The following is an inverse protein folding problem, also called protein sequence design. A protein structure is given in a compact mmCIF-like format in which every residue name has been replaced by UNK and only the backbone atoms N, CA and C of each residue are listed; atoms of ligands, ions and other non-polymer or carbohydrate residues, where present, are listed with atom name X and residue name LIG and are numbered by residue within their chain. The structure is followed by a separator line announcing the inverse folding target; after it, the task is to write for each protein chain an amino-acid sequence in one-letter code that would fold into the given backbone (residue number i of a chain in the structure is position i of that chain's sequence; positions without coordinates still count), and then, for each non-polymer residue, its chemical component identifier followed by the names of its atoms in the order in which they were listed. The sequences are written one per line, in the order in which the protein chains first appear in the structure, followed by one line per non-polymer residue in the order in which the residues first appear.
data_IF_324408929396
#
_entry.id   IF_324408929396
#
_cell.length_a   1.000
_cell.length_b   1.000
_cell.length_c   1.000
_cell.angle_alpha   90.00
_cell.angle_beta   90.00
_cell.angle_gamma   90.00
#
_symmetry.space_group_name_H-M   'P 1'
#
loop_
_entity.id
_entity.type
_entity.pdbx_description
1 polymer ?
#
# COMPACT_ATOMS: atom_id res chain seq x y z
N UNK A 1 16.99 2.41 3.68
CA UNK A 1 15.40 1.58 2.91
C UNK A 1 15.80 0.16 3.13
N UNK A 2 14.74 -0.64 3.62
CA UNK A 2 14.63 -1.82 4.25
C UNK A 2 13.34 -2.34 3.70
N UNK A 3 13.13 -3.72 2.56
CA UNK A 3 12.29 -4.19 2.09
C UNK A 3 11.31 -4.97 2.97
N UNK A 4 10.12 -4.95 2.70
CA UNK A 4 9.68 -5.38 3.79
C UNK A 4 8.48 -6.66 2.80
N UNK A 5 8.25 -7.68 3.66
CA UNK A 5 7.21 -8.79 3.12
C UNK A 5 5.67 -8.18 3.46
N UNK A 6 4.68 -8.29 2.59
CA UNK A 6 3.49 -8.11 2.78
C UNK A 6 3.00 -8.25 4.53
N UNK A 7 3.71 -9.50 4.74
CA UNK A 7 3.20 -10.46 5.95
C UNK A 7 4.07 -9.96 7.17
N UNK A 8 5.44 -9.17 6.46
CA UNK A 8 6.07 -8.63 7.47
C UNK A 8 5.38 -7.00 8.15
N UNK A 9 5.13 -6.26 7.36
CA UNK A 9 4.24 -4.94 7.78
C UNK A 9 2.95 -5.31 8.30
N UNK A 10 1.96 -6.16 7.71
CA UNK A 10 0.94 -6.51 8.58
C UNK A 10 1.14 -7.56 9.98
N UNK A 11 2.33 -7.69 10.53
CA UNK A 11 2.74 -8.11 11.84
C UNK A 11 3.51 -6.64 12.57
N UNK A 12 2.86 -5.56 11.87
CA UNK A 12 3.79 -4.46 12.64
C UNK A 12 5.27 -4.24 12.72
N UNK A 13 5.83 -4.62 11.76
CA UNK A 13 7.15 -4.52 11.77
C UNK A 13 7.49 -3.45 10.91
N UNK A 14 8.59 -2.41 11.67
CA UNK A 14 8.49 -1.12 11.28
C UNK A 14 7.58 -0.11 11.40
N UNK A 15 6.41 0.13 12.33
CA UNK A 15 5.58 0.71 12.29
C UNK A 15 6.30 2.07 13.03
N UNK A 16 5.40 3.21 11.80
CA UNK A 16 6.01 4.43 12.44
C UNK A 16 7.38 5.10 11.14
N UNK A 17 7.81 3.85 11.00
CA UNK A 17 8.86 4.08 9.73
C UNK A 17 8.47 4.38 8.56
N UNK A 18 9.27 4.43 7.49
CA UNK A 18 8.96 4.28 6.39
C UNK A 18 9.27 2.31 5.95
N UNK A 19 8.75 2.18 4.74
CA UNK A 19 9.09 0.69 3.91
C UNK A 19 8.56 0.85 2.93
N UNK A 20 9.31 -0.06 2.54
CA UNK A 20 9.15 -0.60 0.72
C UNK A 20 8.66 -1.90 0.72
N UNK A 21 7.33 -2.00 -0.07
CA UNK A 21 6.41 -3.43 -0.87
C UNK A 21 6.97 -3.33 -1.74
N UNK A 22 6.94 -4.91 -2.31
CA UNK A 22 7.05 -4.89 -3.92
C UNK A 22 5.70 -5.96 -4.16
N UNK A 23 4.65 -6.11 -5.17
CA UNK A 23 3.99 -6.58 -5.11
C UNK A 23 3.04 -6.66 -5.94
N UNK A 24 1.70 -7.41 -6.06
CA UNK A 24 1.06 -7.23 -7.28
C UNK A 24 -0.58 -6.27 -6.77
N UNK A 25 -1.24 -5.69 -7.55
CA UNK A 25 -2.23 -4.99 -6.59
C UNK A 25 -3.78 -5.59 -6.92
N UNK A 26 -4.35 -6.56 -5.82
CA UNK A 26 -5.70 -7.17 -5.91
C UNK A 26 -6.80 -6.56 -6.75
N UNK A 27 -6.80 -5.22 -5.71
CA UNK A 27 -8.39 -4.48 -6.01
C UNK A 27 -7.79 -2.56 -5.40
N UNK A 28 -8.26 -2.13 -6.75
CA UNK A 28 -7.85 -0.50 -6.58
C UNK A 28 -9.59 0.18 -6.28
N UNK A 29 -9.66 0.86 -5.10
CA UNK A 29 -10.80 1.80 -4.86
C UNK A 29 -10.43 3.03 -4.88
N UNK A 30 -11.14 4.39 -5.83
CA UNK A 30 -10.79 5.58 -5.67
C UNK A 30 -11.69 6.44 -5.28
N UNK A 31 -11.39 6.97 -4.14
CA UNK A 31 -12.60 7.79 -3.17
C UNK A 31 -11.99 9.69 -3.74
N UNK A 32 -12.54 10.35 -3.47
CA UNK A 32 -12.34 12.10 -3.75
C UNK A 32 -10.80 12.57 -3.15
N UNK A 33 -10.47 12.08 -2.65
CA UNK A 33 -9.03 12.87 -2.33
C UNK A 33 -7.70 12.20 -1.89
N UNK A 34 -8.20 10.47 -2.45
CA UNK A 34 -7.48 9.52 -2.01
C UNK A 34 -7.50 7.78 -3.09
N UNK A 35 -7.00 7.27 -3.42
CA UNK A 35 -7.00 6.22 -4.27
C UNK A 35 -6.57 4.68 -2.70
N UNK A 36 -7.37 3.76 -2.41
CA UNK A 36 -7.16 3.00 -1.62
C UNK A 36 -6.45 1.33 -2.75
N UNK A 37 -5.77 1.51 -2.53
CA UNK A 37 -4.61 0.12 -3.47
C UNK A 37 -4.39 -1.10 -2.37
N UNK A 38 -5.18 -2.19 -2.66
CA UNK A 38 -4.56 -3.41 -1.92
C UNK A 38 -3.61 -3.75 -2.79
N UNK A 39 -2.55 -4.19 -1.81
CA UNK A 39 -1.29 -4.71 -2.58
C UNK A 39 -0.65 -6.73 -1.64
N UNK A 40 -0.92 -7.43 -2.16
CA UNK A 40 -0.01 -8.85 -2.09
C UNK A 40 1.08 -9.28 -2.38
N UNK A 41 1.99 -9.29 -1.81
CA UNK A 41 3.55 -10.47 -2.62
C UNK A 41 4.03 -11.74 -2.22
N UNK A 42 2.70 -12.66 -2.22
CA UNK A 42 2.15 -13.96 -1.74
C UNK A 42 3.06 -14.25 -0.37
N UNK A 43 3.40 -13.53 0.76
CA UNK A 43 4.01 -13.95 1.83
C UNK A 43 2.83 -14.26 2.73
N UNK A 44 1.75 -13.87 2.61
CA UNK A 44 0.60 -14.22 3.00
C UNK A 44 -0.90 -13.92 2.64
N UNK A 45 -2.07 -14.85 2.95
CA UNK A 45 -3.22 -14.79 2.06
C UNK A 45 -3.99 -13.07 2.09
N UNK A 46 -3.72 -12.36 3.62
CA UNK A 46 -4.24 -10.91 3.42
C UNK A 46 -2.93 -9.50 2.83
N UNK A 47 -3.88 -8.96 2.12
CA UNK A 47 -3.25 -7.86 1.15
C UNK A 47 -2.86 -6.51 2.34
N UNK A 48 -2.11 -5.58 2.08
CA UNK A 48 -1.80 -4.54 2.83
C UNK A 48 -2.39 -3.87 1.82
N UNK A 49 -2.89 -2.68 2.76
CA UNK A 49 -3.96 -1.26 2.26
C UNK A 49 -2.63 -0.57 1.95
N UNK A 50 -2.52 0.20 0.55
CA UNK A 50 -1.46 1.52 0.34
C UNK A 50 -2.29 2.48 -0.14
N UNK A 51 -2.17 3.54 0.65
CA UNK A 51 -3.39 4.60 0.95
C UNK A 51 -2.41 5.80 -0.09
N UNK A 52 -2.81 6.03 -1.29
CA UNK A 52 -2.01 6.98 -2.35
C UNK A 52 -3.14 8.59 -2.55
N UNK A 53 -2.49 9.47 -1.47
CA UNK A 53 -3.02 10.68 -1.85
C UNK A 53 -3.35 11.20 -2.94
N UNK A 54 -4.12 11.80 -3.50
CA UNK A 54 -3.80 12.68 -4.63
C UNK A 54 -2.95 13.69 -5.35
N UNK A 55 -2.32 14.03 -4.08
CA UNK A 55 -0.99 14.73 -4.28
C UNK A 55 0.40 14.13 -4.30
N UNK A 56 0.78 12.93 -4.69
CA UNK A 56 1.64 12.15 -5.30
C UNK A 56 1.91 12.69 -6.86
N UNK A 57 2.68 12.99 -6.90
CA UNK A 57 3.61 13.23 -8.81
C UNK A 57 2.92 12.28 -9.50
N UNK A 58 2.51 11.20 -9.49
CA UNK A 58 2.50 10.29 -10.53
C UNK A 58 0.81 9.54 -10.18
N UNK A 59 0.30 10.47 -9.66
CA UNK A 59 -1.03 9.85 -9.58
C UNK A 59 -1.96 10.10 -10.39
N UNK A 60 -2.03 11.18 -11.53
CA UNK A 60 -2.86 11.23 -12.43
C UNK A 60 -2.36 10.17 -13.54
N UNK A 61 -0.96 9.77 -13.83
CA UNK A 61 -0.41 9.02 -14.69
C UNK A 61 -0.12 7.14 -14.66
N UNK A 62 -0.23 7.30 -13.46
CA UNK A 62 -0.18 5.97 -12.62
C UNK A 62 -1.09 5.12 -11.58
N UNK A 63 -0.78 5.96 -10.75
CA UNK A 63 -1.94 5.61 -9.61
C UNK A 63 -3.87 5.23 -9.75
N UNK A 64 -4.05 5.77 -10.90
CA UNK A 64 -5.04 6.11 -11.56
C UNK A 64 -5.73 5.08 -12.24
N UNK A 65 -4.49 4.67 -12.81
CA UNK A 65 -4.35 3.45 -14.12
C UNK A 65 -3.73 2.20 -13.72
N UNK A 66 -3.88 1.39 -12.27
CA UNK A 66 -3.33 0.46 -11.36
C UNK A 66 -4.84 -0.21 -11.58
N UNK A 67 -5.01 -1.54 -12.58
CA UNK A 67 -5.96 -2.63 -12.38
C UNK A 67 -5.24 -3.90 -11.76
N UNK A 68 -6.06 -4.42 -11.45
CA UNK A 68 -6.09 -5.93 -10.83
C UNK A 68 -4.94 -6.61 -11.47
N UNK A 69 -3.83 -7.01 -10.79
CA UNK A 69 -2.46 -7.87 -11.79
C UNK A 69 -1.32 -6.73 -11.90
N UNK A 70 -1.83 -5.50 -11.44
CA UNK A 70 -0.77 -4.26 -12.15
C UNK A 70 0.42 -4.61 -10.61
N UNK A 71 1.88 -4.91 -10.89
CA UNK A 71 3.03 -5.22 -10.71
C UNK A 71 3.23 -4.02 -10.11
N UNK A 72 3.56 -3.15 -8.40
CA UNK A 72 3.97 -2.29 -8.34
C UNK A 72 5.47 -2.38 -6.97
N UNK A 73 5.86 -1.56 -6.67
CA UNK A 73 7.20 -0.96 -5.50
C UNK A 73 6.07 0.10 -5.17
N UNK A 74 5.59 0.58 -3.62
CA UNK A 74 5.13 1.25 -2.70
C UNK A 74 6.22 1.86 -1.89
N UNK A 75 6.19 2.93 -1.69
CA UNK A 75 6.96 3.16 -0.33
C UNK A 75 6.36 4.27 0.53
N UNK A 76 6.48 4.23 1.30
CA UNK A 76 5.57 4.93 2.76
C UNK A 76 5.56 4.62 4.01
N UNK A 77 5.10 5.27 4.51
CA UNK A 77 4.95 5.18 6.28
C UNK A 77 4.53 4.38 6.36
N UNK A 78 4.74 2.87 7.82
CA UNK A 78 3.74 2.56 7.95
C UNK A 78 2.99 2.63 9.50
N UNK A 79 1.40 2.55 9.63
CA UNK A 79 0.80 3.57 10.17
C UNK A 79 -0.52 2.26 10.78
N UNK A 80 -0.86 2.36 11.81
CA UNK A 80 -1.96 1.75 12.01
C UNK A 80 -3.20 2.25 11.61
N UNK A 81 -4.05 1.11 10.89
CA UNK A 81 -5.16 1.53 9.52
C UNK A 81 -6.36 1.81 10.61
N UNK A 82 -6.93 2.90 10.20
CA UNK A 82 -8.08 3.40 10.91
C UNK A 82 -9.30 2.38 10.08
N UNK A 83 -9.15 1.30 9.04
CA UNK A 83 -10.05 0.81 8.92
C UNK A 83 -10.17 -0.34 9.82
N UNK A 84 -11.75 -1.07 9.91
CA UNK A 84 -12.26 -2.25 10.76
C UNK A 84 -11.54 -3.45 9.73
N UNK A 85 -10.90 -4.20 11.26
CA UNK A 85 -10.44 -5.64 10.34
C UNK A 85 -8.91 -5.19 9.65
N UNK A 86 -8.42 -4.29 9.66
CA UNK A 86 -6.84 -4.24 9.19
C UNK A 86 -6.17 -3.51 10.25
N UNK A 87 -5.32 -4.19 10.33
CA UNK A 87 -3.75 -4.26 11.68
C UNK A 87 -2.96 -2.71 11.02
N UNK A 88 -3.08 -2.36 10.12
CA UNK A 88 -1.45 -1.78 9.42
C UNK A 88 -1.93 -1.35 8.20
N UNK A 89 -1.75 0.28 7.50
CA UNK A 89 -1.46 0.08 6.48
C UNK A 89 -0.39 1.36 6.19
N UNK A 90 0.16 1.56 4.93
CA UNK A 90 1.04 1.96 4.03
C UNK A 90 0.41 3.68 3.55
N UNK A 91 0.94 4.64 4.50
CA UNK A 91 1.03 5.89 3.58
C UNK A 91 1.81 6.41 2.36
N UNK A 92 1.39 5.89 1.26
CA UNK A 92 2.02 6.16 0.28
C UNK A 92 2.68 7.65 0.39
N UNK A 93 4.73 7.58 0.06
CA UNK A 93 4.84 8.95 -0.50
C UNK A 93 5.45 8.36 -2.04
N UNK A 94 5.41 7.51 -2.63
CA UNK A 94 5.77 7.37 -4.10
C UNK A 94 5.59 5.54 -4.57
#
# INVERSE_FOLDING_TARGET
MAFKSVKQALAGESVGGEVTIKGWVRTRRDSAALSFVHVSDGSCFAPIQVVAPIELGNYESEVKHLSAGCAVIATGMLVASQGKGQSFEIQADR
#
